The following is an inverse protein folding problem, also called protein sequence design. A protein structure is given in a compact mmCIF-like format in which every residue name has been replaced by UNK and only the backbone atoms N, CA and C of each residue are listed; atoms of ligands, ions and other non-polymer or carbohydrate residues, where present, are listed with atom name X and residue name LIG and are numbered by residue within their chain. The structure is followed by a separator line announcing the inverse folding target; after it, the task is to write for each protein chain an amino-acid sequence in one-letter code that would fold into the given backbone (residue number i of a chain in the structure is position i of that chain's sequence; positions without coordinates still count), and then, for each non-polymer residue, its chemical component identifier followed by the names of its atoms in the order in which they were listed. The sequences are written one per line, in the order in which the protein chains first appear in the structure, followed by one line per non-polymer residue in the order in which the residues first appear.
data_IF_722329161036
#
_entry.id   IF_722329161036
#
_cell.length_a   1.000
_cell.length_b   1.000
_cell.length_c   1.000
_cell.angle_alpha   90.00
_cell.angle_beta   90.00
_cell.angle_gamma   90.00
#
_symmetry.space_group_name_H-M   'P 1'
#
loop_
_entity.id
_entity.type
_entity.pdbx_description
1 polymer ?
#
# COMPACT_ATOMS: atom_id res chain seq x y z
N UNK A 1 14.26 15.76 -11.36
CA UNK A 1 14.02 13.90 -11.24
C UNK A 1 12.60 14.12 -10.69
N UNK A 2 11.91 13.20 -11.35
CA UNK A 2 10.29 13.31 -10.51
C UNK A 2 10.39 11.74 -10.56
N UNK A 3 10.27 11.06 -8.98
CA UNK A 3 10.19 9.69 -8.54
C UNK A 3 8.25 9.71 -8.39
N UNK A 4 7.84 8.77 -9.31
CA UNK A 4 6.70 8.57 -8.81
C UNK A 4 6.29 7.20 -8.29
N UNK A 5 7.11 5.94 -8.27
CA UNK A 5 6.90 4.52 -7.35
C UNK A 5 8.08 4.59 -7.28
N UNK A 6 8.27 3.37 -6.10
CA UNK A 6 9.72 3.13 -5.91
C UNK A 6 9.73 1.60 -5.61
N UNK A 7 10.29 0.97 -5.40
CA UNK A 7 9.92 -0.60 -5.31
C UNK A 7 11.65 -1.13 -4.19
N UNK A 8 11.36 -1.76 -3.51
CA UNK A 8 12.27 -2.17 -2.42
C UNK A 8 12.23 -3.61 -1.91
N UNK A 9 13.08 -4.67 -2.71
CA UNK A 9 12.83 -6.35 -2.18
C UNK A 9 13.36 -6.31 -0.50
N UNK A 10 13.22 -7.21 0.13
CA UNK A 10 13.99 -7.67 1.53
C UNK A 10 13.84 -6.24 2.09
N UNK A 11 13.06 -5.86 2.40
CA UNK A 11 12.47 -4.24 3.26
C UNK A 11 12.74 -4.87 4.79
N UNK A 12 12.26 -5.87 5.40
CA UNK A 12 12.86 -6.15 6.71
C UNK A 12 13.85 -6.86 6.59
N UNK A 13 14.65 -7.19 8.05
CA UNK A 13 15.60 -7.86 8.19
C UNK A 13 15.41 -9.45 8.50
N UNK A 14 13.96 -8.79 9.26
CA UNK A 14 13.40 -10.34 10.06
C UNK A 14 11.60 -10.57 9.06
N UNK A 15 11.63 -10.70 8.10
CA UNK A 15 9.82 -10.55 7.94
C UNK A 15 8.94 -11.57 8.68
N UNK A 16 9.76 -12.82 8.85
CA UNK A 16 8.84 -13.96 9.60
C UNK A 16 8.56 -13.26 10.86
N UNK A 17 9.61 -12.43 11.32
CA UNK A 17 9.03 -12.29 12.62
C UNK A 17 7.96 -11.17 12.85
N UNK A 18 7.97 -10.01 11.52
CA UNK A 18 7.05 -9.00 11.63
C UNK A 18 6.18 -9.59 11.28
N UNK A 19 5.80 -10.59 10.66
CA UNK A 19 4.30 -11.48 9.80
C UNK A 19 3.57 -11.75 10.75
N UNK A 20 4.62 -13.16 11.69
CA UNK A 20 3.98 -13.78 13.38
C UNK A 20 3.72 -12.33 14.10
N UNK A 21 4.31 -11.71 14.40
CA UNK A 21 3.77 -10.60 14.81
C UNK A 21 2.33 -9.51 14.51
N UNK A 22 2.09 -9.48 13.02
CA UNK A 22 0.81 -8.85 12.44
C UNK A 22 -0.02 -10.11 12.82
N UNK A 23 0.08 -11.16 12.54
CA UNK A 23 -0.99 -12.24 12.57
C UNK A 23 -1.15 -12.96 14.36
N UNK A 24 -0.45 -12.23 15.18
CA UNK A 24 -0.92 -11.81 16.45
C UNK A 24 -2.04 -10.97 17.10
N UNK A 25 -2.11 -9.94 15.60
CA UNK A 25 -2.75 -8.78 16.24
C UNK A 25 -4.20 -8.84 15.80
N UNK A 26 -5.34 -8.32 16.25
CA UNK A 26 -6.63 -7.99 16.39
C UNK A 26 -6.67 -7.28 15.09
N UNK A 27 -7.39 -8.21 14.18
CA UNK A 27 -7.76 -7.35 13.19
C UNK A 27 -9.15 -6.52 12.87
N UNK A 28 -9.57 -6.19 13.92
CA UNK A 28 -10.88 -5.19 14.34
C UNK A 28 -11.26 -4.07 13.51
N UNK A 29 -10.32 -3.40 13.10
CA UNK A 29 -10.47 -2.06 12.97
C UNK A 29 -11.06 -2.26 10.98
N UNK A 30 -12.35 -1.74 11.10
CA UNK A 30 -12.75 -1.48 9.89
C UNK A 30 -13.35 -0.43 9.06
N UNK A 31 -13.11 0.34 7.76
CA UNK A 31 -13.49 1.39 7.01
C UNK A 31 -13.59 1.55 5.81
N UNK A 32 -13.35 2.54 5.44
CA UNK A 32 -13.22 3.02 3.64
C UNK A 32 -12.27 1.76 2.81
N UNK A 33 -11.96 0.78 3.12
CA UNK A 33 -10.61 -0.37 2.90
C UNK A 33 -11.31 -1.87 3.00
N UNK A 34 -10.81 -2.21 1.53
CA UNK A 34 -11.03 -4.00 2.06
C UNK A 34 -10.27 -4.48 2.98
N UNK A 35 -10.86 -5.73 3.27
CA UNK A 35 -10.65 -6.78 4.69
C UNK A 35 -10.99 -5.67 6.05
N UNK A 36 -9.85 -6.01 6.63
CA UNK A 36 -9.57 -5.87 7.94
C UNK A 36 -8.14 -5.29 8.58
N UNK A 37 -8.06 -4.20 9.32
CA UNK A 37 -7.04 -3.64 9.72
C UNK A 37 -6.50 -3.79 11.32
N UNK A 38 -5.31 -3.94 11.59
CA UNK A 38 -4.37 -4.06 12.75
C UNK A 38 -5.05 -2.30 13.34
N UNK A 39 -3.95 -2.07 14.86
CA UNK A 39 -3.71 -1.06 15.29
C UNK A 39 -3.00 -0.68 14.64
N UNK A 40 -2.25 0.84 14.15
CA UNK A 40 -1.06 1.15 13.55
C UNK A 40 -0.08 0.91 14.49
N UNK A 41 1.13 0.32 13.74
CA UNK A 41 2.47 -0.24 14.68
C UNK A 41 3.51 0.81 13.85
N UNK A 42 4.13 1.66 13.44
CA UNK A 42 5.36 2.68 13.13
C UNK A 42 6.24 3.20 13.98
N UNK A 43 7.34 2.50 13.76
CA UNK A 43 8.51 2.60 14.82
C UNK A 43 9.12 3.25 14.02
N UNK A 44 10.13 4.26 15.31
CA UNK A 44 11.73 5.19 14.97
C UNK A 44 12.22 4.18 13.85
N UNK A 45 12.37 2.91 13.77
CA UNK A 45 13.37 2.10 12.73
C UNK A 45 12.98 1.98 11.22
N UNK A 46 11.37 1.77 11.92
CA UNK A 46 11.03 1.61 10.31
C UNK A 46 10.66 3.27 9.41
N UNK A 47 10.76 4.14 10.16
CA UNK A 47 11.11 5.48 9.46
C UNK A 47 12.36 5.63 8.90
N UNK A 48 13.12 5.44 10.00
CA UNK A 48 14.42 5.39 9.42
C UNK A 48 14.80 4.64 7.93
N UNK A 49 14.41 3.59 8.08
CA UNK A 49 14.52 2.85 6.76
C UNK A 49 14.14 3.58 5.50
N UNK A 50 12.90 3.92 5.73
CA UNK A 50 12.31 4.17 4.98
C UNK A 50 12.38 5.86 4.35
N UNK A 51 13.02 6.12 5.39
CA UNK A 51 14.37 7.38 4.81
C UNK A 51 15.44 7.23 4.23
N UNK A 52 15.78 6.25 4.78
CA UNK A 52 17.31 5.66 3.83
C UNK A 52 17.20 5.82 2.66
N UNK A 53 16.37 5.04 2.30
CA UNK A 53 16.06 4.52 0.46
C UNK A 53 14.92 5.55 -0.19
N UNK A 54 14.92 6.77 0.62
CA UNK A 54 14.26 8.10 0.60
C UNK A 54 15.02 9.25 0.64
N UNK A 55 16.52 9.29 0.34
CA UNK A 55 16.94 10.61 0.71
C UNK A 55 17.53 11.41 -0.18
N UNK A 56 16.50 11.56 -1.31
CA UNK A 56 16.10 13.15 -1.92
C UNK A 56 15.06 13.70 -1.41
N UNK A 57 14.11 13.25 -0.70
CA UNK A 57 12.70 13.27 -0.19
C UNK A 57 12.53 13.85 1.20
N UNK A 58 14.21 13.98 1.94
CA UNK A 58 14.23 14.22 3.24
C UNK A 58 13.74 13.56 4.31
N UNK A 59 13.43 14.41 5.45
CA UNK A 59 12.77 13.80 6.34
C UNK A 59 11.30 13.00 6.06
N UNK A 60 10.76 12.26 7.02
CA UNK A 60 9.48 12.37 7.45
C UNK A 60 9.16 13.21 8.31
N UNK A 61 7.89 14.23 7.65
CA UNK A 61 7.37 15.68 8.73
C UNK A 61 6.57 15.05 8.81
N UNK A 62 4.68 13.83 8.64
CA UNK A 62 4.02 13.74 9.08
C UNK A 62 3.43 12.23 8.65
N UNK A 63 3.18 11.44 9.84
CA UNK A 63 2.83 10.13 9.23
C UNK A 63 1.31 9.37 9.91
N UNK A 64 0.49 10.98 9.81
CA UNK A 64 -0.49 10.35 9.84
C UNK A 64 -1.16 9.70 10.73
N UNK A 65 -0.28 8.99 12.19
CA UNK A 65 -0.61 8.12 13.18
C UNK A 65 -2.16 8.41 13.66
N UNK A 66 -2.35 10.02 13.68
CA UNK A 66 -3.79 10.70 14.53
C UNK A 66 -4.70 9.58 13.69
N UNK A 67 -4.60 9.33 12.54
CA UNK A 67 -6.15 8.59 11.44
C UNK A 67 -6.01 7.15 11.72
N UNK A 68 -4.45 6.57 12.77
CA UNK A 68 -4.69 4.88 12.54
C UNK A 68 -4.20 4.30 11.39
N UNK A 69 -3.73 4.91 10.33
CA UNK A 69 -3.38 4.28 8.83
C UNK A 69 -2.01 3.73 8.59
N UNK A 70 -1.12 4.93 9.26
CA UNK A 70 0.14 4.39 8.98
C UNK A 70 0.71 3.36 9.90
N UNK A 71 1.26 2.41 9.00
CA UNK A 71 2.02 0.94 10.12
C UNK A 71 1.01 0.20 10.32
N UNK A 72 -0.17 0.42 10.06
CA UNK A 72 -1.41 -0.86 10.06
C UNK A 72 -1.12 -2.21 9.30
N UNK A 73 -1.47 -3.40 9.70
CA UNK A 73 -1.55 -4.20 8.98
C UNK A 73 -2.83 -4.59 8.43
N UNK A 74 -2.63 -5.16 7.44
CA UNK A 74 -4.10 -5.31 6.37
C UNK A 74 -4.28 -6.43 6.35
N UNK A 75 -5.44 -7.28 6.30
CA UNK A 75 -5.77 -8.75 5.44
C UNK A 75 -6.54 -7.94 4.84
N UNK A 76 -6.67 -8.71 3.61
CA UNK A 76 -7.60 -9.40 2.64
C UNK A 76 -7.72 -10.39 2.01
N UNK A 77 -8.79 -10.84 1.83
CA UNK A 77 -8.99 -12.10 0.96
C UNK A 77 -9.92 -12.15 -0.21
N UNK A 78 -10.25 -13.45 -0.91
CA UNK A 78 -10.88 -13.52 -1.82
C UNK A 78 -12.21 -12.85 -2.07
N UNK A 79 -12.48 -12.69 -1.09
CA UNK A 79 -14.04 -12.47 -0.91
C UNK A 79 -14.49 -10.80 -0.83
N UNK A 80 -12.82 -10.05 -0.64
CA UNK A 80 -13.25 -8.77 -0.27
C UNK A 80 -13.10 -7.76 -2.26
N UNK A 81 -13.42 -7.01 -2.31
CA UNK A 81 -13.03 -6.12 -3.46
C UNK A 81 -12.47 -4.69 -3.28
N UNK A 82 -11.65 -4.63 -4.36
CA UNK A 82 -10.83 -3.51 -4.69
C UNK A 82 -11.29 -2.70 -5.42
N UNK A 83 -10.93 -1.32 -5.27
CA UNK A 83 -10.96 -0.19 -6.58
C UNK A 83 -10.24 0.68 -6.68
N UNK A 84 -9.99 0.87 -8.03
CA UNK A 84 -9.19 2.22 -8.39
C UNK A 84 -9.08 3.57 -8.00
N UNK A 85 -8.28 3.85 -7.17
CA UNK A 85 -8.64 5.31 -6.43
C UNK A 85 -7.20 6.38 -6.09
N UNK A 86 -6.87 7.41 -5.48
CA UNK A 86 -5.73 7.56 -4.76
C UNK A 86 -5.77 8.29 -3.78
N UNK A 87 -4.59 8.52 -3.29
CA UNK A 87 -4.53 8.77 -1.74
C UNK A 87 -4.23 10.13 -1.34
N UNK A 88 -4.93 11.40 -1.70
CA UNK A 88 -4.02 12.67 -2.42
C UNK A 88 -4.11 13.65 -0.64
N UNK A 89 -4.38 13.09 0.35
CA UNK A 89 -4.24 13.59 1.56
C UNK A 89 -2.63 13.53 2.12
N UNK A 90 -2.30 12.57 1.13
CA UNK A 90 -0.56 12.62 1.71
C UNK A 90 0.32 12.06 0.67
N UNK A 91 1.46 12.91 0.48
CA UNK A 91 2.65 12.74 -0.35
C UNK A 91 3.23 11.55 -0.94
N UNK A 92 2.87 10.55 -0.07
CA UNK A 92 3.34 9.21 -0.34
C UNK A 92 2.12 7.97 0.14
N UNK A 93 2.07 7.05 -0.11
CA UNK A 93 1.52 5.91 0.03
C UNK A 93 2.38 4.95 -0.38
N UNK A 94 2.22 4.07 0.47
CA UNK A 94 3.12 2.80 0.00
C UNK A 94 2.33 1.41 0.83
N UNK A 95 2.68 -0.05 0.51
CA UNK A 95 2.50 -1.31 0.97
C UNK A 95 3.73 -2.19 1.03
N UNK A 96 3.58 -2.97 2.29
CA UNK A 96 5.23 -3.81 2.41
C UNK A 96 3.92 -5.21 1.71
N UNK A 97 3.88 -6.56 1.35
CA UNK A 97 3.86 -7.66 1.60
C UNK A 97 4.41 -8.32 2.24
N UNK A 98 3.51 -8.97 3.01
CA UNK A 98 3.66 -9.87 4.25
C UNK A 98 3.15 -11.33 4.30
N UNK A 99 3.14 -11.85 2.66
CA UNK A 99 2.37 -13.43 2.74
C UNK A 99 3.20 -14.17 1.21
N UNK A 100 3.78 -14.98 2.09
CA UNK A 100 4.88 -15.50 1.95
C UNK A 100 3.79 -16.75 0.70
N UNK A 101 4.70 -16.93 -0.58
CA UNK A 101 4.18 -17.64 -1.77
C UNK A 101 3.38 -16.94 -2.31
N UNK A 102 2.83 -15.66 -1.97
CA UNK A 102 1.45 -15.04 -2.75
C UNK A 102 1.41 -15.13 -4.40
N UNK A 103 0.29 -15.27 -4.82
CA UNK A 103 0.53 -14.97 -5.93
C UNK A 103 1.34 -13.47 -7.11
N UNK A 104 1.84 -13.57 -7.98
CA UNK A 104 2.87 -12.47 -8.05
C UNK A 104 1.03 -11.21 -9.03
N UNK A 105 0.37 -11.78 -9.00
CA UNK A 105 -1.12 -11.54 -9.75
C UNK A 105 -1.70 -10.44 -8.44
N UNK A 106 -1.63 -10.78 -7.28
CA UNK A 106 -1.93 -10.20 -6.17
C UNK A 106 -1.04 -8.75 -5.91
N UNK A 107 -0.55 -8.33 -6.66
CA UNK A 107 0.30 -7.18 -6.41
C UNK A 107 -0.54 -5.95 -6.31
N UNK A 108 0.15 -4.40 -6.80
CA UNK A 108 -0.17 -3.31 -6.93
C UNK A 108 -0.68 -2.84 -8.31
N UNK A 109 -1.73 -2.56 -9.27
CA UNK A 109 -1.75 -1.73 -10.59
C UNK A 109 -1.39 -0.55 -10.20
N UNK A 110 -1.35 0.29 -11.42
CA UNK A 110 -1.00 1.17 -11.52
C UNK A 110 -1.62 1.98 -12.92
N UNK A 111 -2.87 3.20 -12.19
CA UNK A 111 -3.56 2.88 -13.81
C UNK A 111 -3.48 4.54 -14.25
N UNK A 112 -4.33 5.01 -15.26
CA UNK A 112 -4.64 6.18 -16.12
C UNK A 112 -6.03 6.22 -16.64
N UNK A 113 -6.59 7.31 -16.00
CA UNK A 113 -7.95 7.26 -16.53
C UNK A 113 -7.94 7.67 -17.78
N UNK A 114 -8.91 6.92 -18.85
CA UNK A 114 -8.93 6.44 -20.11
C UNK A 114 -9.33 7.69 -20.75
N UNK A 115 -10.59 8.83 -20.30
CA UNK A 115 -11.33 10.19 -21.11
C UNK A 115 -9.70 11.37 -20.39
N UNK A 116 -10.13 11.39 -19.20
CA UNK A 116 -8.84 12.72 -18.82
C UNK A 116 -7.12 12.74 -19.55
N UNK A 117 -6.78 10.69 -19.27
CA UNK A 117 -5.46 9.96 -19.78
C UNK A 117 -4.33 11.29 -18.57
N UNK A 118 -5.37 11.50 -17.17
CA UNK A 118 -4.54 11.75 -15.87
C UNK A 118 -4.25 10.41 -15.42
N UNK A 119 -3.04 10.37 -14.83
CA UNK A 119 -2.01 9.57 -13.86
C UNK A 119 -2.55 9.58 -12.56
N UNK A 120 -2.62 11.31 -12.29
CA UNK A 120 -2.97 11.43 -10.81
C UNK A 120 -4.11 12.42 -11.01
N UNK A 121 -4.18 12.08 -9.48
CA UNK A 121 -5.59 13.56 -9.13
C UNK A 121 -6.40 12.83 -8.14
N UNK A 122 -7.39 13.45 -7.88
CA UNK A 122 -8.62 13.39 -7.32
C UNK A 122 -9.70 12.86 -7.97
N UNK A 123 -9.96 11.71 -8.30
CA UNK A 123 -10.98 10.99 -8.88
C UNK A 123 -12.18 10.80 -8.14
N UNK A 124 -13.27 10.90 -9.14
CA UNK A 124 -14.78 10.47 -8.35
C UNK A 124 -14.82 8.79 -7.37
N UNK A 125 -15.10 8.79 -6.56
CA UNK A 125 -14.89 7.37 -6.19
C UNK A 125 -15.82 5.80 -7.14
N UNK A 126 -16.91 6.57 -7.80
CA UNK A 126 -17.69 5.89 -8.52
C UNK A 126 -17.06 5.29 -9.60
N UNK A 127 -16.16 6.12 -10.27
CA UNK A 127 -15.30 5.40 -11.47
C UNK A 127 -14.39 4.53 -11.12
N UNK A 128 -13.84 4.33 -9.99
CA UNK A 128 -12.67 3.13 -9.59
C UNK A 128 -12.97 2.09 -9.21
N UNK A 129 -14.58 1.39 -9.45
CA UNK A 129 -15.26 0.55 -9.29
C UNK A 129 -15.19 0.30 -11.33
N UNK A 130 -15.16 0.94 -12.06
CA UNK A 130 -15.43 0.77 -13.69
C UNK A 130 -13.65 0.86 -14.29
N UNK A 131 -13.64 -0.49 -14.17
CA UNK A 131 -12.17 -0.52 -14.64
C UNK A 131 -12.32 -0.44 -15.99
N UNK A 132 -13.39 -0.36 -16.97
CA UNK A 132 -13.54 0.22 -18.23
C UNK A 132 -12.82 1.14 -18.64
N UNK A 133 -13.11 1.84 -17.69
CA UNK A 133 -12.81 3.94 -17.69
C UNK A 133 -11.20 4.02 -17.23
N UNK A 134 -10.59 2.15 -17.34
CA UNK A 134 -9.20 2.81 -16.96
C UNK A 134 -8.07 2.39 -17.62
N UNK A 135 -6.90 2.28 -18.04
CA UNK A 135 -6.13 1.85 -18.85
C UNK A 135 -5.17 1.49 -17.04
N UNK A 136 -4.36 -0.11 -17.52
CA UNK A 136 -3.28 -0.23 -16.21
C UNK A 136 -1.87 0.02 -17.20
N UNK A 137 -1.30 0.62 -16.31
CA UNK A 137 -0.08 1.06 -17.61
C UNK A 137 1.19 0.58 -16.79
N UNK A 138 1.25 0.03 -15.40
CA UNK A 138 2.24 -0.77 -14.52
C UNK A 138 1.59 -1.76 -13.57
N UNK A 139 2.21 -3.15 -13.60
CA UNK A 139 2.32 -3.84 -12.33
C UNK A 139 3.44 -3.79 -11.70
N UNK A 140 2.61 -3.93 -10.38
CA UNK A 140 4.13 -4.10 -9.36
C UNK A 140 3.70 -5.60 -8.74
N UNK A 141 4.35 -6.46 -8.85
CA UNK A 141 3.80 -7.66 -8.56
C UNK A 141 4.16 -8.06 -6.43
N UNK A 142 3.37 -9.10 -6.12
CA UNK A 142 3.48 -9.33 -4.80
C UNK A 142 4.39 -10.19 -4.83
N UNK A 143 5.42 -9.91 -3.84
CA UNK A 143 6.75 -10.44 -3.35
C UNK A 143 6.51 -10.38 -1.63
N UNK A 144 7.04 -11.11 -1.61
CA UNK A 144 7.01 -11.17 0.18
C UNK A 144 8.47 -10.70 0.49
N UNK A 145 8.18 -9.53 1.86
CA UNK A 145 9.19 -8.52 2.14
C UNK A 145 9.30 -7.47 0.86
N UNK A 146 8.34 -7.33 -0.28
CA UNK A 146 8.46 -5.96 -0.73
C UNK A 146 7.68 -4.73 -0.29
N UNK A 147 8.45 -3.50 -0.19
CA UNK A 147 8.01 -2.58 -0.14
C UNK A 147 7.89 -1.77 -0.99
N UNK A 148 6.49 -1.14 -1.59
CA UNK A 148 6.34 -0.27 -2.84
C UNK A 148 5.84 0.70 -1.95
N UNK A 149 6.67 2.10 -2.39
CA UNK A 149 6.26 3.36 -2.42
C UNK A 149 6.01 3.96 -3.00
N UNK A 150 5.03 4.59 -3.55
CA UNK A 150 4.28 5.11 -4.77
C UNK A 150 3.60 6.69 -4.05
N UNK A 151 3.67 8.23 -5.02
CA UNK A 151 2.89 9.12 -4.85
C UNK A 151 1.17 8.72 -4.60
N UNK A 152 1.13 9.31 -3.30
CA UNK A 152 -0.37 9.55 -2.53
C UNK A 152 -1.35 9.84 -3.84
N UNK A 153 -1.09 10.73 -5.09
CA UNK A 153 -2.23 11.28 -5.80
C UNK A 153 -2.00 10.36 -6.72
N UNK A 154 -1.17 9.30 -7.28
CA UNK A 154 -0.84 8.45 -8.27
C UNK A 154 -2.46 7.28 -8.15
N UNK A 155 -3.22 6.96 -9.18
CA UNK A 155 -4.42 6.16 -9.35
C UNK A 155 -3.82 4.89 -9.07
N UNK A 156 -4.18 3.87 -8.16
CA UNK A 156 -3.92 2.70 -7.88
C UNK A 156 -4.92 1.91 -7.98
N UNK A 157 -4.59 0.89 -7.27
CA UNK A 157 -5.68 -0.67 -6.69
C UNK A 157 -4.44 -1.75 -6.24
N UNK A 158 -4.79 -2.30 -5.54
CA UNK A 158 -4.56 -3.49 -4.88
C UNK A 158 -5.39 -4.53 -6.39
N UNK A 159 -3.90 -5.30 -6.98
CA UNK A 159 -4.49 -5.85 -8.15
C UNK A 159 -5.50 -7.19 -7.34
N UNK A 160 -5.37 -8.81 -8.00
CA UNK A 160 -5.99 -9.96 -7.12
C UNK A 160 -5.96 -9.75 -5.55
N UNK A 161 -7.10 -10.26 -4.85
CA UNK A 161 -7.01 -10.53 -3.19
C UNK A 161 -7.20 -12.21 -3.69
N UNK A 162 -6.53 -12.97 -2.47
CA UNK A 162 -6.55 -13.98 -2.89
C UNK A 162 -6.57 -14.61 -1.20
N UNK A 163 -6.78 -16.84 -0.80
CA UNK A 163 -7.04 -16.72 0.19
C UNK A 163 -8.52 -16.61 0.80
N UNK A 164 -8.63 -17.45 2.08
CA UNK A 164 -9.62 -17.08 2.70
C UNK A 164 -9.57 -17.22 4.51
N UNK A 165 -8.27 -16.46 4.73
CA UNK A 165 -8.15 -16.77 6.03
C UNK A 165 -6.88 -15.71 6.76
N UNK A 166 -6.83 -15.98 7.68
CA UNK A 166 -5.34 -14.93 8.16
C UNK A 166 -4.62 -15.55 7.52
N UNK A 167 -3.59 -16.79 7.33
CA UNK A 167 -2.57 -17.30 6.81
C UNK A 167 -2.25 -17.14 5.71
N UNK A 168 -3.69 -17.35 4.64
CA UNK A 168 -3.52 -17.27 3.24
C UNK A 168 -3.89 -16.30 2.28
N UNK A 169 -4.54 -15.45 2.85
CA UNK A 169 -5.59 -14.24 2.61
C UNK A 169 -3.96 -13.27 2.13
N UNK A 170 -4.28 -12.10 1.45
CA UNK A 170 -3.43 -10.70 1.20
C UNK A 170 -3.31 -10.33 2.57
N UNK A 171 -1.68 -10.33 2.96
CA UNK A 171 -1.27 -9.69 4.24
C UNK A 171 -0.73 -8.43 3.97
N UNK A 172 -0.32 -7.31 4.31
CA UNK A 172 0.23 -6.03 3.95
C UNK A 172 0.47 -5.41 5.10
N UNK A 173 1.32 -4.38 5.20
CA UNK A 173 1.40 -3.28 5.80
C UNK A 173 1.76 -2.12 4.83
N UNK A 174 0.78 -1.00 5.49
CA UNK A 174 0.47 0.42 4.63
C UNK A 174 1.12 1.40 5.50
N UNK A 175 1.69 2.37 4.80
CA UNK A 175 2.30 3.54 4.70
C UNK A 175 1.71 4.77 4.53
N UNK A 176 1.18 5.37 5.30
CA UNK A 176 1.32 7.14 4.78
C UNK A 176 1.72 8.20 5.39
N UNK A 177 2.75 8.95 4.27
CA UNK A 177 3.23 9.70 4.91
C UNK A 177 3.78 11.09 4.00
N UNK A 178 4.34 12.07 4.60
CA UNK A 178 4.71 13.53 4.16
C UNK A 178 5.94 13.02 4.02
N UNK A 179 7.08 14.20 3.35
CA UNK A 179 8.26 13.98 3.48
C UNK A 179 8.44 15.60 2.92
N UNK A 180 9.86 16.32 3.54
CA UNK A 180 10.19 17.56 4.07
C UNK A 180 9.95 18.31 2.02
N UNK A 181 10.25 17.04 1.03
CA UNK A 181 10.55 17.28 -0.30
C UNK A 181 9.68 16.29 -1.13
N UNK A 182 8.93 16.17 -2.19
CA UNK A 182 8.25 15.32 -2.98
C UNK A 182 9.24 15.15 -4.32
#
# INVERSE_FOLDING_TARGET
MQVTSMIIDDFYVNPDSVRNFALSQPFDKKGNFPGARTAAYFTDDIKAAIEHYMPWAGKITNTYEMSGFTGAFQIATAQDRTWIHSDPHNMWAGVCYLTPDAPHSGGTGLFRHKETKEHFGHHNEYDGYDYTKWDLFDIIGNKYNRLVIYRGDLYHASLDYFGNNLENGRLFQTFFFDTEKR
#
